data_IF_173140252707
#
_entry.id   IF_173140252707
#
_cell.length_a   1.000
_cell.length_b   1.000
_cell.length_c   1.000
_cell.angle_alpha   90.00
_cell.angle_beta   90.00
_cell.angle_gamma   90.00
#
_symmetry.space_group_name_H-M   'P 1'
#
loop_
_entity.id
_entity.type
_entity.pdbx_description
1 polymer ?
#
# COMPACT_ATOMS: atom_id res chain seq x y z
N UNK A 1 14.51 5.50 8.28
CA UNK A 1 14.49 4.65 9.15
C UNK A 1 14.18 3.17 8.48
N UNK A 2 15.20 2.21 8.74
CA UNK A 2 14.97 1.17 7.88
C UNK A 2 13.71 -0.28 8.37
N UNK A 3 13.00 -0.71 7.75
CA UNK A 3 12.09 -1.53 8.15
C UNK A 3 11.98 -2.83 6.87
N UNK A 4 11.22 -3.72 7.63
CA UNK A 4 11.28 -5.20 6.66
C UNK A 4 9.81 -5.00 6.40
N UNK A 5 9.13 -4.85 5.30
CA UNK A 5 7.94 -5.17 4.95
C UNK A 5 7.83 -5.95 4.03
N UNK A 6 6.28 -6.91 3.30
CA UNK A 6 6.30 -7.55 2.30
C UNK A 6 4.96 -7.35 1.42
N UNK A 7 4.95 -7.02 -0.01
CA UNK A 7 3.48 -6.80 -0.45
C UNK A 7 3.21 -8.44 -0.65
N UNK A 8 1.76 -9.10 -0.37
CA UNK A 8 1.46 -9.64 -0.99
C UNK A 8 0.23 -9.63 -1.86
N UNK A 9 0.27 -10.50 -3.35
CA UNK A 9 -0.37 -10.06 -4.65
C UNK A 9 -0.28 -11.38 -5.21
N UNK A 10 -1.30 -12.20 -5.50
CA UNK A 10 -1.90 -13.34 -6.13
C UNK A 10 -0.56 -14.32 -5.71
N UNK A 11 -0.53 -14.47 -4.22
CA UNK A 11 -0.03 -16.09 -3.96
C UNK A 11 1.53 -15.24 -3.87
N UNK A 12 2.23 -14.31 -4.73
CA UNK A 12 3.72 -13.62 -4.71
C UNK A 12 3.83 -12.84 -3.75
N UNK A 13 4.96 -13.06 -3.47
CA UNK A 13 6.05 -11.91 -2.45
C UNK A 13 6.26 -10.83 -2.94
N UNK A 14 6.63 -9.37 -2.85
CA UNK A 14 7.14 -8.19 -3.00
C UNK A 14 8.16 -7.88 -1.82
N UNK A 15 9.14 -7.55 -1.49
CA UNK A 15 10.28 -6.76 -0.97
C UNK A 15 9.35 -5.06 -0.88
N UNK A 16 9.28 -4.29 -0.03
CA UNK A 16 9.06 -2.89 -0.19
C UNK A 16 10.30 -2.24 0.61
N UNK A 17 10.67 -1.40 -0.05
CA UNK A 17 11.82 -0.36 -0.10
C UNK A 17 11.44 0.93 0.47
N UNK A 18 10.01 1.69 0.22
CA UNK A 18 9.33 3.05 0.44
C UNK A 18 7.77 2.04 0.32
N UNK A 19 7.01 3.12 1.19
CA UNK A 19 5.49 2.89 1.88
C UNK A 19 5.50 4.36 2.20
N UNK A 20 4.41 4.59 1.93
CA UNK A 20 3.64 5.51 1.63
C UNK A 20 2.14 6.05 1.90
N UNK A 21 1.19 6.09 3.03
CA UNK A 21 -0.04 6.27 3.04
C UNK A 21 -0.73 7.30 3.45
N UNK A 22 -1.60 7.94 3.19
CA UNK A 22 -1.89 9.28 4.13
C UNK A 22 -3.64 8.97 3.65
N UNK A 23 -4.66 9.86 4.92
CA UNK A 23 -5.80 10.34 4.28
C UNK A 23 -5.38 11.93 4.82
N UNK A 24 -6.42 12.42 3.57
CA UNK A 24 -6.54 14.26 4.02
C UNK A 24 -8.11 14.26 4.32
N UNK A 25 -7.95 15.07 5.12
CA UNK A 25 -9.57 15.70 5.45
C UNK A 25 -9.64 17.42 5.41
N UNK A 26 -10.38 17.91 4.70
CA UNK A 26 -10.50 19.41 4.61
C UNK A 26 -11.04 19.95 6.22
N UNK A 27 -10.27 20.71 6.23
CA UNK A 27 -10.89 21.74 7.99
C UNK A 27 -11.26 23.14 7.23
N UNK A 28 -12.30 23.72 7.93
CA UNK A 28 -12.98 24.98 7.98
C UNK A 28 -11.96 26.25 8.44
N UNK A 29 -12.27 27.88 8.53
CA UNK A 29 -11.47 28.41 8.90
C UNK A 29 -11.06 28.59 10.26
N UNK A 30 -12.21 28.06 11.42
CA UNK A 30 -10.87 27.45 12.42
C UNK A 30 -10.48 26.47 12.99
N UNK A 31 -10.01 25.92 11.53
CA UNK A 31 -8.97 24.60 12.10
C UNK A 31 -9.83 23.26 12.13
N UNK A 32 -11.35 22.80 12.28
CA UNK A 32 -11.63 22.29 12.58
C UNK A 32 -12.39 21.09 11.56
N UNK A 33 -12.55 19.91 11.39
CA UNK A 33 -12.68 18.96 10.24
C UNK A 33 -14.01 19.52 9.42
N UNK A 34 -14.20 19.90 8.33
CA UNK A 34 -15.88 19.74 7.93
C UNK A 34 -15.91 19.21 6.63
N UNK A 35 -15.05 17.87 6.28
CA UNK A 35 -15.40 17.38 4.99
C UNK A 35 -15.33 15.91 5.49
N UNK A 36 -15.16 14.61 4.87
CA UNK A 36 -14.87 13.52 5.23
C UNK A 36 -13.94 12.97 4.69
N UNK A 37 -13.46 12.93 5.64
CA UNK A 37 -11.64 11.66 4.91
C UNK A 37 -11.59 11.22 3.70
N UNK A 38 -11.06 11.56 2.67
CA UNK A 38 -10.89 11.00 1.41
C UNK A 38 -9.51 10.26 1.56
N UNK A 39 -8.78 9.15 1.25
CA UNK A 39 -7.59 8.44 1.08
C UNK A 39 -7.77 6.88 0.39
N UNK A 40 -7.04 6.15 0.75
CA UNK A 40 -6.79 4.89 -0.09
C UNK A 40 -5.69 4.42 -1.23
N UNK A 41 -5.12 5.83 -1.34
CA UNK A 41 -4.20 5.65 -2.17
C UNK A 41 -2.73 4.97 -1.11
N UNK A 42 -2.52 4.09 -2.31
CA UNK A 42 -0.90 3.91 -1.43
C UNK A 42 -0.07 3.71 -2.29
N UNK A 43 0.93 4.67 -1.86
CA UNK A 43 2.59 4.30 -2.63
C UNK A 43 3.42 3.25 -2.09
N UNK A 44 4.09 2.74 -3.26
CA UNK A 44 4.93 2.18 -2.49
C UNK A 44 5.95 1.92 -3.47
N UNK A 45 7.49 1.62 -3.25
CA UNK A 45 8.74 1.38 -3.98
C UNK A 45 8.73 0.07 -3.71
N UNK A 46 8.96 -1.12 -4.92
CA UNK A 46 9.20 -2.42 -4.85
C UNK A 46 10.29 -2.92 -5.04
N UNK A 47 11.09 -3.78 -4.85
CA UNK A 47 12.22 -4.21 -5.31
C UNK A 47 11.81 -5.01 -6.80
N UNK A 48 12.65 -4.49 -7.83
CA UNK A 48 12.12 -5.03 -8.79
C UNK A 48 12.87 -6.72 -9.32
N UNK A 49 11.92 -7.48 -9.79
CA UNK A 49 12.25 -9.00 -10.18
C UNK A 49 11.72 -9.26 -11.40
N UNK A 50 12.05 -10.26 -11.74
CA UNK A 50 11.75 -10.85 -13.37
C UNK A 50 10.86 -10.91 -14.11
N UNK A 51 9.92 -10.80 -12.92
CA UNK A 51 8.28 -11.27 -13.07
C UNK A 51 7.80 -10.06 -13.74
N UNK A 52 6.55 -9.72 -14.90
CA UNK A 52 6.23 -8.69 -14.81
C UNK A 52 4.46 -8.57 -15.05
N UNK A 53 4.19 -8.92 -13.22
CA UNK A 53 3.00 -9.46 -12.81
C UNK A 53 1.97 -8.14 -12.50
N UNK A 54 2.58 -6.84 -12.51
CA UNK A 54 2.73 -5.46 -12.31
C UNK A 54 2.13 -5.14 -13.73
N UNK A 55 2.20 -4.80 -15.38
CA UNK A 55 2.22 -4.28 -16.24
C UNK A 55 0.70 -4.55 -17.12
N UNK A 56 -0.27 -5.73 -16.75
CA UNK A 56 -1.37 -5.91 -16.95
C UNK A 56 -2.23 -5.05 -15.97
N UNK A 57 -2.26 -4.93 -14.70
CA UNK A 57 -2.58 -4.03 -13.52
C UNK A 57 -2.47 -2.57 -14.03
N UNK A 58 -1.14 -1.77 -13.77
CA UNK A 58 -0.96 -0.63 -14.91
C UNK A 58 -1.69 -0.20 -16.20
N UNK A 59 -1.38 -1.32 -17.04
CA UNK A 59 -1.61 -0.93 -18.35
C UNK A 59 -3.28 -0.70 -18.82
N UNK A 60 -4.17 -1.67 -17.51
CA UNK A 60 -5.84 -1.71 -17.58
C UNK A 60 -6.52 -0.85 -16.95
N UNK A 61 -7.09 0.09 -17.34
CA UNK A 61 -8.06 1.05 -16.77
C UNK A 61 -9.29 0.19 -15.71
N UNK A 62 -9.41 -1.00 -15.91
CA UNK A 62 -10.86 -1.93 -15.14
C UNK A 62 -10.01 -2.95 -14.52
N UNK A 63 -8.57 -3.20 -14.70
CA UNK A 63 -8.09 -4.49 -13.65
C UNK A 63 -7.85 -3.77 -12.34
N UNK A 64 -8.41 -5.15 -11.39
CA UNK A 64 -8.28 -4.91 -9.90
C UNK A 64 -7.51 -5.81 -8.91
N UNK A 65 -6.55 -5.78 -8.37
CA UNK A 65 -6.46 -6.43 -7.61
C UNK A 65 -6.57 -6.24 -5.82
N UNK A 66 -6.45 -7.59 -5.40
CA UNK A 66 -6.94 -7.13 -3.94
C UNK A 66 -5.24 -7.72 -3.27
N UNK A 67 -5.01 -7.22 -2.17
CA UNK A 67 -3.72 -7.82 -1.46
C UNK A 67 -3.38 -7.18 -0.01
N UNK A 68 -2.18 -7.43 0.31
CA UNK A 68 -1.79 -6.91 1.86
C UNK A 68 -0.48 -6.83 2.00
N UNK A 69 -0.12 -5.68 2.62
CA UNK A 69 1.01 -5.36 3.03
C UNK A 69 1.37 -5.83 4.22
N UNK A 70 2.35 -6.88 4.64
CA UNK A 70 2.79 -6.98 6.31
C UNK A 70 4.24 -6.00 6.02
N UNK A 71 4.16 -5.14 7.77
CA UNK A 71 5.34 -5.44 8.38
C UNK A 71 5.39 -5.81 9.35
N UNK A 72 7.01 -6.10 9.69
CA UNK A 72 7.84 -7.16 10.61
C UNK A 72 8.26 -6.26 11.35
N UNK A 73 8.32 -7.10 12.65
CA UNK A 73 8.92 -5.99 13.84
C UNK A 73 10.91 -5.92 13.36
N UNK A 74 11.27 -5.02 13.69
CA UNK A 74 12.88 -5.04 14.08
C UNK A 74 13.54 -6.24 14.63
N UNK A 75 13.14 -6.22 15.81
CA UNK A 75 13.54 -6.96 17.03
C UNK A 75 13.19 -8.47 16.82
N UNK A 76 12.59 -8.96 16.07
CA UNK A 76 12.36 -10.18 15.06
C UNK A 76 11.32 -10.22 14.19
N UNK A 77 11.23 -11.30 13.39
CA UNK A 77 10.25 -11.69 11.81
C UNK A 77 9.25 -12.02 12.65
N UNK A 78 8.40 -11.56 13.48
CA UNK A 78 6.94 -11.67 13.28
C UNK A 78 6.04 -10.32 12.92
N UNK A 79 5.24 -10.28 12.37
CA UNK A 79 4.16 -9.84 12.04
C UNK A 79 3.80 -8.60 13.35
N UNK A 80 4.14 -7.06 12.45
CA UNK A 80 3.95 -5.86 13.44
C UNK A 80 2.85 -5.38 13.21
N UNK A 81 2.37 -5.48 11.70
CA UNK A 81 1.11 -4.50 11.26
C UNK A 81 0.65 -5.07 9.69
N UNK A 82 -0.52 -5.21 9.93
CA UNK A 82 -0.80 -5.38 8.54
C UNK A 82 -2.23 -4.53 7.92
N UNK A 83 -2.07 -4.39 6.27
CA UNK A 83 -2.72 -3.14 5.29
C UNK A 83 -3.01 -3.56 4.27
N UNK A 84 -4.67 -4.45 4.38
CA UNK A 84 -4.92 -5.07 3.46
C UNK A 84 -6.00 -3.93 2.48
N UNK A 85 -5.83 -4.60 1.22
CA UNK A 85 -6.51 -3.60 -0.11
C UNK A 85 -7.19 -4.57 -0.16
N UNK A 86 -8.67 -3.93 -0.57
CA UNK A 86 -9.59 -4.70 -1.83
C UNK A 86 -10.20 -3.91 -3.01
N UNK A 87 -9.83 -4.85 -4.56
CA UNK A 87 -10.53 -4.19 -5.36
C UNK A 87 -10.18 -2.72 -5.87
N UNK A 88 -8.40 -2.78 -6.06
CA UNK A 88 -7.41 -1.43 -5.94
C UNK A 88 -7.35 -1.17 -7.06
N UNK A 89 -7.15 -0.60 -8.05
CA UNK A 89 -6.92 0.05 -9.67
C UNK A 89 -5.16 0.39 -9.30
N UNK A 90 -4.49 0.43 -9.85
CA UNK A 90 -3.16 0.90 -10.35
C UNK A 90 -3.14 1.91 -11.94
#
# INVERSE_FOLDING_TARGET
MSFLAKLTLDDEEFNILECDFGLKQSTDETGRPSAKPRGGLVQLVIESNVKIDFFEWISSGTATKSGEITFFRRDNVSSLKKLAFKEAYC
#
